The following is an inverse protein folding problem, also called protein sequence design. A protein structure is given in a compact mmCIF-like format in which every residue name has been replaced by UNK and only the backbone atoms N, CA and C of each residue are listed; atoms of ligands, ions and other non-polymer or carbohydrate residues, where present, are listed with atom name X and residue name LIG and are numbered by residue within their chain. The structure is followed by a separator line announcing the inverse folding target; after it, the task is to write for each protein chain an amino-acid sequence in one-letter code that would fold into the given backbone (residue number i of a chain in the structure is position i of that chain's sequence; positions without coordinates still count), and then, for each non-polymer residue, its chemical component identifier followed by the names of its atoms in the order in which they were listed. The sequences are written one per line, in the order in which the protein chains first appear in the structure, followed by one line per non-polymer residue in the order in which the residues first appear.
data_IF_874801355387
#
_entry.id   IF_874801355387
#
_cell.length_a   1.000
_cell.length_b   1.000
_cell.length_c   1.000
_cell.angle_alpha   90.00
_cell.angle_beta   90.00
_cell.angle_gamma   90.00
#
_symmetry.space_group_name_H-M   'P 1'
#
loop_
_entity.id
_entity.type
_entity.pdbx_description
1 polymer ?
#
# COMPACT_ATOMS: atom_id res chain seq x y z
N UNK A 1 24.07 19.05 15.02
CA UNK A 1 25.25 18.64 14.85
C UNK A 1 25.86 17.74 16.01
N UNK A 2 26.18 16.76 16.36
CA UNK A 2 26.65 16.16 17.39
C UNK A 2 27.06 14.71 17.19
N UNK A 3 28.63 14.40 17.30
CA UNK A 3 29.43 13.18 16.64
C UNK A 3 29.42 12.45 17.74
N UNK A 4 29.30 11.49 17.86
CA UNK A 4 29.96 10.58 19.22
C UNK A 4 28.54 9.73 19.82
N UNK A 5 28.97 8.43 19.65
CA UNK A 5 28.54 7.14 20.67
C UNK A 5 30.01 5.77 20.06
N UNK A 6 30.65 5.72 21.18
CA UNK A 6 31.54 4.78 20.89
C UNK A 6 31.18 3.51 20.64
N UNK A 7 31.98 3.09 19.00
CA UNK A 7 31.26 2.14 18.40
C UNK A 7 33.16 1.41 18.63
N UNK A 8 32.73 1.11 19.83
CA UNK A 8 34.08 -0.24 20.18
C UNK A 8 33.27 -1.71 20.18
N UNK A 9 32.84 -2.09 19.14
CA UNK A 9 32.64 -3.53 18.55
C UNK A 9 32.25 -3.53 16.87
N UNK A 10 33.23 -4.80 16.45
CA UNK A 10 33.34 -5.20 15.34
C UNK A 10 32.02 -4.42 14.03
N UNK A 11 33.34 -4.01 13.26
CA UNK A 11 33.12 -3.33 11.57
C UNK A 11 32.53 -1.82 12.20
N UNK A 12 32.60 -1.09 13.11
CA UNK A 12 32.36 0.26 12.87
C UNK A 12 33.95 0.97 13.58
N UNK A 13 34.02 2.30 13.20
CA UNK A 13 34.88 3.09 13.65
C UNK A 13 34.72 3.73 15.35
N UNK A 14 35.38 4.46 16.01
CA UNK A 14 35.14 4.82 17.03
C UNK A 14 34.48 6.05 17.40
N UNK A 15 34.42 7.04 15.89
CA UNK A 15 33.07 8.08 16.16
C UNK A 15 32.37 7.26 15.33
N UNK A 16 30.92 7.27 15.35
CA UNK A 16 30.08 7.45 14.78
C UNK A 16 28.88 8.60 14.29
N UNK A 17 28.40 8.48 12.87
CA UNK A 17 27.81 9.56 13.36
C UNK A 17 26.12 9.16 13.25
N UNK A 18 25.06 9.45 14.75
CA UNK A 18 24.06 8.91 15.34
C UNK A 18 23.01 9.81 14.48
N UNK A 19 21.69 9.44 13.65
CA UNK A 19 20.84 10.09 13.79
C UNK A 19 19.66 9.54 14.17
N UNK A 20 18.97 10.88 15.51
CA UNK A 20 17.53 10.67 15.62
C UNK A 20 16.22 10.92 15.39
N UNK A 21 15.22 10.32 14.64
CA UNK A 21 14.30 10.70 14.32
C UNK A 21 12.94 10.75 15.31
N UNK A 22 12.13 11.82 15.74
CA UNK A 22 11.39 12.10 16.58
C UNK A 22 12.26 13.25 17.57
N UNK A 23 11.52 12.95 18.67
CA UNK A 23 11.65 14.42 19.61
C UNK A 23 13.89 14.63 19.88
N UNK A 24 13.81 15.68 20.26
CA UNK A 24 14.97 16.21 20.76
C UNK A 24 15.98 14.99 21.95
N UNK A 25 14.78 14.60 22.83
CA UNK A 25 15.60 13.79 24.29
C UNK A 25 15.12 12.50 23.56
N UNK A 26 16.39 12.31 24.04
CA UNK A 26 16.94 10.10 23.45
C UNK A 26 16.29 9.48 24.49
N UNK A 27 15.80 10.25 25.67
CA UNK A 27 15.02 8.99 26.45
C UNK A 27 13.71 8.92 26.26
N UNK A 28 13.15 9.35 24.97
CA UNK A 28 12.17 9.50 24.81
C UNK A 28 11.95 8.11 23.72
N UNK A 29 10.85 7.59 23.04
CA UNK A 29 10.39 6.88 22.20
C UNK A 29 10.99 7.56 20.44
N UNK A 30 12.32 7.40 20.53
CA UNK A 30 12.98 7.99 19.22
C UNK A 30 13.66 6.61 18.27
N UNK A 31 12.93 6.60 16.74
CA UNK A 31 13.89 5.96 16.21
C UNK A 31 15.62 6.44 16.29
N UNK A 32 16.81 5.74 16.35
CA UNK A 32 17.83 6.29 16.62
C UNK A 32 18.61 4.91 15.95
N UNK A 33 19.63 5.88 15.13
CA UNK A 33 20.06 5.19 13.81
C UNK A 33 21.66 5.44 13.65
N UNK A 34 22.45 4.43 13.16
CA UNK A 34 23.84 4.80 12.72
C UNK A 34 24.05 4.89 11.44
N UNK A 35 23.82 6.45 10.78
CA UNK A 35 23.80 6.48 9.40
C UNK A 35 24.50 7.70 8.69
N UNK A 36 24.92 7.16 8.00
CA UNK A 36 25.87 7.79 7.27
C UNK A 36 26.03 8.82 6.14
N UNK A 37 24.18 8.94 5.70
CA UNK A 37 23.47 9.51 4.65
C UNK A 37 22.95 10.80 4.78
N UNK A 38 22.44 10.97 3.79
CA UNK A 38 21.44 12.28 4.04
C UNK A 38 20.07 12.68 4.04
N UNK A 39 19.90 13.22 5.16
CA UNK A 39 18.71 13.23 5.68
C UNK A 39 17.70 14.22 5.84
N UNK A 40 16.25 14.65 5.49
CA UNK A 40 16.16 15.89 5.65
C UNK A 40 16.18 16.31 6.88
N UNK A 41 15.77 17.57 7.26
CA UNK A 41 15.70 18.41 8.40
C UNK A 41 14.75 17.96 9.05
N UNK A 42 13.39 18.22 8.42
CA UNK A 42 12.46 17.37 9.42
C UNK A 42 11.87 16.49 8.54
N UNK A 43 11.03 15.40 9.44
CA UNK A 43 10.09 14.38 8.76
C UNK A 43 8.98 14.86 7.91
N UNK A 44 8.12 16.24 8.25
CA UNK A 44 7.37 17.34 7.31
C UNK A 44 7.99 17.42 6.15
N UNK A 45 8.97 17.34 5.58
CA UNK A 45 9.84 17.44 4.32
C UNK A 45 9.68 16.09 3.73
N UNK A 46 9.68 15.11 4.19
CA UNK A 46 9.47 13.77 3.36
C UNK A 46 8.23 13.66 2.55
N UNK A 47 6.91 14.97 3.02
CA UNK A 47 5.57 14.64 2.64
C UNK A 47 4.87 13.29 2.90
N UNK A 48 4.32 12.91 1.85
CA UNK A 48 3.34 12.01 1.69
C UNK A 48 3.95 10.68 1.58
N UNK A 49 3.59 9.81 2.08
CA UNK A 49 4.13 8.58 2.65
C UNK A 49 2.74 7.32 1.79
N UNK A 50 3.70 6.10 1.55
CA UNK A 50 2.32 5.16 0.87
C UNK A 50 3.31 3.79 0.91
N UNK A 51 2.58 2.89 1.96
CA UNK A 51 3.10 1.30 1.31
C UNK A 51 2.34 0.69 0.09
N UNK A 52 3.38 0.72 -0.86
CA UNK A 52 3.21 0.07 -2.55
C UNK A 52 2.91 -1.21 -2.34
N UNK A 53 3.68 -2.11 -1.41
CA UNK A 53 3.72 -3.71 -1.70
C UNK A 53 4.22 -4.23 -0.50
N UNK A 54 4.41 -5.44 0.06
CA UNK A 54 4.56 -5.90 1.12
C UNK A 54 4.77 -7.54 0.51
N UNK A 55 6.02 -8.32 0.90
CA UNK A 55 6.25 -9.58 0.38
C UNK A 55 7.12 -10.88 1.14
N UNK A 56 6.89 -11.72 1.21
CA UNK A 56 7.48 -12.77 2.62
C UNK A 56 8.92 -13.16 1.60
N UNK A 57 10.08 -12.95 2.26
CA UNK A 57 11.17 -13.17 1.68
C UNK A 57 12.04 -14.67 2.02
N UNK A 58 11.96 -14.90 3.63
CA UNK A 58 11.62 -15.87 4.55
C UNK A 58 11.44 -16.35 5.47
N UNK A 59 11.17 -17.64 6.16
CA UNK A 59 10.68 -17.06 7.22
C UNK A 59 11.47 -16.39 8.44
N UNK A 60 10.17 -15.48 8.43
CA UNK A 60 10.27 -14.20 9.75
C UNK A 60 10.67 -13.25 9.23
N UNK A 61 11.13 -12.94 7.77
CA UNK A 61 11.31 -11.70 6.96
C UNK A 61 10.21 -11.33 6.09
N UNK A 62 10.00 -9.72 6.03
CA UNK A 62 9.27 -9.56 5.18
C UNK A 62 10.09 -8.37 4.53
N UNK A 63 9.70 -8.29 3.10
CA UNK A 63 10.07 -7.15 2.59
C UNK A 63 8.59 -6.12 2.13
N UNK A 64 9.33 -4.74 2.66
CA UNK A 64 8.17 -3.79 2.43
C UNK A 64 8.47 -2.99 1.66
N UNK A 65 8.41 -2.61 0.69
CA UNK A 65 8.20 -1.44 -0.77
C UNK A 65 7.24 -0.02 -0.41
N UNK A 66 8.08 1.03 -0.45
CA UNK A 66 7.27 2.28 0.01
C UNK A 66 7.90 3.51 -0.68
N UNK A 67 6.48 4.54 -1.14
CA UNK A 67 7.30 5.80 -1.21
C UNK A 67 6.95 6.81 -1.09
N UNK A 68 7.21 7.71 -0.63
CA UNK A 68 7.43 9.08 -0.19
C UNK A 68 7.25 10.23 -1.29
N UNK A 69 6.81 11.29 -0.90
CA UNK A 69 7.46 12.87 -1.70
C UNK A 69 5.78 12.76 -3.03
N UNK A 70 6.17 13.25 -3.85
CA UNK A 70 5.53 13.20 -4.99
C UNK A 70 4.39 11.65 -5.86
N UNK A 71 5.74 10.86 -5.24
CA UNK A 71 4.93 9.73 -5.79
C UNK A 71 4.07 9.31 -5.21
N UNK A 72 4.07 9.03 -3.66
CA UNK A 72 2.81 9.05 -2.76
C UNK A 72 1.69 9.62 -2.96
N UNK A 73 2.03 11.21 -3.05
CA UNK A 73 0.71 11.77 -3.77
C UNK A 73 -0.32 11.15 -4.51
N UNK A 74 0.54 11.20 -5.65
CA UNK A 74 0.12 10.81 -7.06
C UNK A 74 -0.71 9.30 -6.40
N UNK A 75 -0.09 8.55 -5.97
CA UNK A 75 -0.53 6.99 -5.54
C UNK A 75 -1.76 7.55 -5.08
N UNK A 76 -2.09 8.22 -3.26
CA UNK A 76 -3.16 8.78 -2.87
C UNK A 76 -4.24 8.85 -3.96
N UNK A 77 -3.87 9.96 -5.06
CA UNK A 77 -4.55 10.63 -5.76
C UNK A 77 -5.26 9.17 -6.79
N UNK A 78 -4.60 8.98 -6.99
CA UNK A 78 -4.85 7.49 -8.31
C UNK A 78 -6.22 6.88 -6.98
N UNK A 79 -5.39 5.99 -6.06
CA UNK A 79 -6.22 5.42 -5.00
C UNK A 79 -7.80 5.74 -4.90
N UNK A 80 -7.12 7.09 -4.63
CA UNK A 80 -8.89 7.88 -4.48
C UNK A 80 -9.89 7.59 -5.28
N UNK A 81 -9.49 7.68 -6.42
CA UNK A 81 -9.63 7.81 -8.04
C UNK A 81 -10.09 6.20 -8.06
N UNK A 82 -9.94 5.32 -8.23
CA UNK A 82 -9.78 4.05 -8.06
C UNK A 82 -10.82 3.63 -7.24
N UNK A 83 -11.11 4.16 -5.94
CA UNK A 83 -12.14 3.83 -4.43
C UNK A 83 -13.93 4.59 -5.68
N UNK A 84 -13.64 5.24 -5.60
CA UNK A 84 -14.92 6.00 -6.65
C UNK A 84 -15.22 5.36 -7.74
N UNK A 85 -13.96 4.85 -8.85
CA UNK A 85 -15.09 3.60 -9.76
C UNK A 85 -15.71 2.55 -8.77
N UNK A 86 -15.08 1.77 -7.77
CA UNK A 86 -15.07 0.58 -7.40
C UNK A 86 -16.74 1.03 -7.15
N UNK A 87 -17.25 1.53 -5.87
CA UNK A 87 -18.19 2.43 -5.48
C UNK A 87 -19.25 2.75 -6.47
N UNK A 88 -18.95 3.41 -7.63
CA UNK A 88 -19.98 3.47 -8.89
C UNK A 88 -20.67 1.76 -9.25
N UNK A 89 -19.50 0.91 -9.47
CA UNK A 89 -19.39 -0.45 -9.91
C UNK A 89 -20.54 -1.07 -8.65
N UNK A 90 -20.44 -0.98 -7.75
CA UNK A 90 -21.15 -1.57 -6.50
C UNK A 90 -22.79 -0.80 -6.91
N UNK A 91 -22.57 -0.07 -7.01
CA UNK A 91 -24.35 0.67 -7.45
C UNK A 91 -24.90 0.40 -8.93
N UNK A 92 -23.96 -0.04 -9.74
CA UNK A 92 -24.64 -0.41 -11.41
C UNK A 92 -23.39 -1.20 -11.96
N UNK A 93 -23.89 -2.42 -11.04
CA UNK A 93 -22.47 -3.50 -11.94
C UNK A 93 -22.94 -3.68 -13.38
N UNK A 94 -21.44 -3.78 -13.79
CA UNK A 94 -21.45 -3.97 -15.36
C UNK A 94 -20.32 -5.05 -15.41
N UNK A 95 -20.05 -6.37 -15.76
CA UNK A 95 -19.17 -7.43 -16.01
C UNK A 95 -18.01 -7.21 -17.19
N UNK A 96 -18.19 -5.88 -17.56
CA UNK A 96 -17.04 -5.44 -18.67
C UNK A 96 -16.27 -4.58 -17.90
N UNK A 97 -16.65 -3.67 -17.55
CA UNK A 97 -16.20 -2.44 -16.47
C UNK A 97 -15.62 -3.50 -15.30
N UNK A 98 -15.92 -4.75 -14.44
CA UNK A 98 -15.06 -5.25 -13.76
C UNK A 98 -13.95 -5.45 -14.02
N UNK A 99 -14.33 -6.57 -15.13
CA UNK A 99 -12.77 -6.78 -15.36
C UNK A 99 -11.58 -5.86 -15.97
N UNK A 100 -11.96 -4.71 -16.51
CA UNK A 100 -11.42 -3.63 -16.95
C UNK A 100 -10.89 -2.63 -15.13
N UNK A 101 -11.53 -2.83 -14.67
CA UNK A 101 -10.94 -2.17 -13.13
C UNK A 101 -10.03 -3.01 -12.49
N UNK A 102 -10.78 -4.71 -12.59
CA UNK A 102 -9.80 -5.33 -11.74
C UNK A 102 -8.21 -5.75 -12.36
N UNK A 103 -7.82 -5.34 -14.22
CA UNK A 103 -6.66 -5.27 -14.69
C UNK A 103 -6.31 -4.14 -14.25
N UNK A 104 -7.19 -3.25 -14.14
CA UNK A 104 -6.32 -1.60 -13.86
C UNK A 104 -5.95 -1.87 -12.29
N UNK A 105 -6.82 -1.84 -11.33
CA UNK A 105 -5.79 -2.32 -9.56
C UNK A 105 -4.72 -2.99 -9.53
N UNK A 106 -4.54 -3.94 -10.65
CA UNK A 106 -3.52 -4.89 -10.07
C UNK A 106 -1.84 -3.95 -10.69
N UNK A 107 -2.35 -2.92 -12.13
CA UNK A 107 -1.25 -2.35 -12.39
C UNK A 107 -0.98 -1.35 -11.99
N UNK A 108 -2.11 -0.52 -11.09
CA UNK A 108 -1.88 0.39 -10.18
C UNK A 108 -0.67 0.71 -9.10
N UNK A 109 -0.19 2.16 -9.07
CA UNK A 109 0.54 2.12 -8.04
C UNK A 109 -0.21 2.67 -6.94
N UNK A 110 -0.98 2.36 -6.09
CA UNK A 110 -1.80 2.91 -5.17
C UNK A 110 -1.02 1.78 -3.76
N UNK A 111 -1.58 2.64 -2.29
CA UNK A 111 -1.28 1.50 -0.92
C UNK A 111 -1.92 0.23 -1.47
N UNK A 112 -0.98 -0.36 -0.76
CA UNK A 112 -1.07 -2.07 -1.02
C UNK A 112 -2.70 -2.58 -0.30
N UNK A 113 -2.71 -1.70 1.10
CA UNK A 113 -3.84 -1.92 2.18
C UNK A 113 -5.30 -1.48 0.63
N UNK A 114 -5.39 -0.20 -0.02
CA UNK A 114 -6.16 -0.17 -0.90
C UNK A 114 -6.29 -1.30 -1.89
N UNK A 115 -5.26 -1.48 -2.41
CA UNK A 115 -5.64 -2.50 -3.60
C UNK A 115 -6.12 -3.70 -3.31
N UNK A 116 -5.81 -4.13 -2.17
CA UNK A 116 -6.39 -5.83 -1.09
C UNK A 116 -7.94 -5.41 -0.99
N UNK A 117 -8.19 -4.28 -0.07
CA UNK A 117 -9.46 -3.61 -0.22
C UNK A 117 -10.24 -3.48 -1.20
N UNK A 118 -10.14 -2.73 -2.59
CA UNK A 118 -10.80 -2.95 -3.88
C UNK A 118 -10.81 -4.40 -4.45
N UNK A 119 -9.74 -4.74 -4.65
CA UNK A 119 -9.51 -6.37 -4.83
C UNK A 119 -11.00 -6.80 -4.18
N UNK A 120 -11.00 -6.95 -3.02
CA UNK A 120 -12.02 -7.80 -2.06
C UNK A 120 -13.30 -7.48 -2.61
N UNK A 121 -13.61 -6.10 -2.56
CA UNK A 121 -14.92 -5.30 -3.46
C UNK A 121 -15.47 -5.60 -4.44
N UNK A 122 -14.58 -5.38 -5.67
CA UNK A 122 -14.93 -5.68 -6.73
C UNK A 122 -15.18 -7.94 -6.88
N UNK A 123 -14.50 -8.46 -6.42
CA UNK A 123 -14.34 -9.73 -6.13
C UNK A 123 -15.94 -10.04 -5.60
N UNK A 124 -16.54 -9.21 -4.48
CA UNK A 124 -17.48 -9.64 -4.30
C UNK A 124 -18.80 -8.97 -5.49
N UNK A 125 -18.38 -8.01 -6.19
CA UNK A 125 -19.54 -7.93 -7.07
C UNK A 125 -19.51 -8.57 -8.24
N UNK A 126 -18.17 -9.28 -8.71
CA UNK A 126 -18.43 -10.61 -9.45
C UNK A 126 -18.95 -11.68 -8.96
N UNK A 127 -18.85 -11.54 -7.96
CA UNK A 127 -19.57 -12.85 -7.80
C UNK A 127 -21.23 -12.68 -7.57
N UNK A 128 -21.69 -11.60 -7.03
CA UNK A 128 -23.11 -11.39 -7.22
C UNK A 128 -23.53 -11.13 -8.96
N UNK A 129 -22.99 -10.70 -9.82
CA UNK A 129 -23.03 -10.94 -11.03
C UNK A 129 -23.11 -12.23 -11.66
N UNK A 130 -22.10 -12.82 -10.88
CA UNK A 130 -22.39 -14.46 -11.60
C UNK A 130 -23.10 -15.27 -11.44
N UNK A 131 -23.95 -15.24 -9.96
CA UNK A 131 -25.06 -15.56 -9.10
C UNK A 131 -26.26 -14.79 -9.78
N UNK A 132 -26.47 -13.84 -10.39
CA UNK A 132 -27.72 -13.45 -11.09
C UNK A 132 -27.71 -13.74 -12.24
N UNK A 133 -26.91 -13.98 -13.63
CA UNK A 133 -26.54 -14.59 -14.13
C UNK A 133 -27.06 -15.92 -14.28
N UNK A 134 -26.19 -16.98 -13.69
CA UNK A 134 -26.38 -18.41 -13.07
C UNK A 134 -28.54 -18.30 -12.91
N UNK A 135 -29.15 -17.75 -12.01
CA UNK A 135 -30.21 -17.53 -11.78
C UNK A 135 -30.87 -17.70 -12.67
N UNK A 136 -30.87 -16.58 -13.97
CA UNK A 136 -31.73 -16.17 -15.20
C UNK A 136 -31.86 -17.44 -16.21
N UNK A 137 -30.29 -18.10 -16.11
CA UNK A 137 -30.33 -19.08 -16.77
C UNK A 137 -30.72 -20.27 -16.73
N UNK A 138 -31.50 -20.65 -15.03
CA UNK A 138 -31.85 -21.56 -14.64
C UNK A 138 -33.72 -20.91 -14.46
N UNK A 139 -34.00 -20.11 -14.73
CA UNK A 139 -35.52 -19.45 -14.78
C UNK A 139 -35.92 -19.69 -16.49
N UNK A 140 -35.04 -19.69 -17.30
CA UNK A 140 -35.73 -19.73 -18.93
C UNK A 140 -35.55 -21.03 -19.50
N UNK A 141 -35.41 -22.19 -19.18
CA UNK A 141 -35.79 -23.53 -19.08
C UNK A 141 -36.94 -23.68 -19.38
N UNK A 142 -37.95 -23.78 -20.28
CA UNK A 142 -39.11 -23.71 -20.11
C UNK A 142 -39.54 -25.39 -20.37
N UNK A 143 -40.80 -25.83 -19.53
CA UNK A 143 -41.47 -27.27 -19.64
C UNK A 143 -41.84 -27.04 -21.08
N UNK A 144 -40.91 -27.94 -21.84
CA UNK A 144 -42.03 -28.70 -22.97
C UNK A 144 -42.68 -29.81 -22.91
N UNK A 145 -43.70 -29.85 -23.53
CA UNK A 145 -45.07 -31.14 -23.22
C UNK A 145 -44.43 -32.51 -23.71
#
# INVERSE_FOLDING_TARGET
RKIGLLGGSEGYPELVRVVSIGTPDLAARNSVELCGGTHVANTRDAGHFVVLEESAVAKGIRRIVAATGDVANAAHVQGRSLEQLVAQLECSPDLAQVTKLGKQLESATVSAVLKERCRARIGKVRKAMKKALKKKHTQEEPLTP
#
